data_IF_266707537086
#
_entry.id   IF_266707537086
#
_cell.length_a   1.000
_cell.length_b   1.000
_cell.length_c   1.000
_cell.angle_alpha   90.00
_cell.angle_beta   90.00
_cell.angle_gamma   90.00
#
_symmetry.space_group_name_H-M   'P 1'
#
loop_
_entity.id
_entity.type
_entity.pdbx_description
1 polymer ?
#
# COMPACT_ATOMS: atom_id res chain seq x y z
N UNK A 1 -9.80 9.95 3.12
CA UNK A 1 -9.09 9.09 3.22
C UNK A 1 -9.11 8.37 1.89
N UNK A 2 -7.84 8.13 1.08
CA UNK A 2 -7.92 7.63 -0.32
C UNK A 2 -7.11 6.21 -0.12
N UNK A 3 -7.91 5.47 -1.39
CA UNK A 3 -7.25 4.51 -1.27
C UNK A 3 -6.85 4.23 -2.38
N UNK A 4 -5.50 3.59 -2.64
CA UNK A 4 -5.02 3.52 -3.97
C UNK A 4 -5.06 1.80 -3.89
N UNK A 5 -5.35 1.63 -5.49
CA UNK A 5 -4.61 0.31 -5.27
C UNK A 5 -3.53 0.13 -6.37
N UNK A 6 -2.53 -1.10 -5.62
CA UNK A 6 -1.42 -1.02 -7.04
C UNK A 6 -2.12 -2.08 -7.82
N UNK A 7 -2.09 -1.86 -9.42
CA UNK A 7 -2.42 -2.16 -10.43
C UNK A 7 -1.35 -3.38 -11.02
N UNK A 8 -1.09 -3.30 -12.13
CA UNK A 8 -0.18 -3.92 -12.64
C UNK A 8 1.41 -2.51 -13.14
N UNK A 9 1.04 -1.71 -12.69
CA UNK A 9 1.77 0.10 -12.90
C UNK A 9 3.28 -0.16 -11.96
N UNK A 10 4.01 0.15 -13.33
CA UNK A 10 5.90 0.02 -13.11
C UNK A 10 5.74 0.72 -11.68
N UNK A 11 6.25 1.14 -10.85
CA UNK A 11 7.30 1.88 -9.94
C UNK A 11 7.34 3.44 -9.86
N UNK A 12 7.66 3.69 -10.80
CA UNK A 12 7.68 4.80 -11.43
C UNK A 12 6.41 5.64 -11.63
N UNK A 13 5.59 5.15 -12.29
CA UNK A 13 4.32 5.92 -12.56
C UNK A 13 2.94 5.41 -11.18
N UNK A 14 3.54 4.34 -10.56
CA UNK A 14 2.74 4.50 -8.94
C UNK A 14 3.40 5.87 -8.39
N UNK A 15 4.73 5.76 -8.07
CA UNK A 15 5.10 7.22 -7.25
C UNK A 15 4.95 8.22 -8.27
N UNK A 16 5.03 8.57 -9.61
CA UNK A 16 4.51 10.12 -9.82
C UNK A 16 2.81 9.97 -9.45
N UNK A 17 2.00 9.25 -9.65
CA UNK A 17 0.65 9.52 -9.13
C UNK A 17 0.55 9.59 -7.75
N UNK A 18 1.38 9.16 -6.83
CA UNK A 18 1.31 9.54 -5.71
C UNK A 18 1.59 10.62 -5.20
N UNK A 19 2.83 11.64 -5.76
CA UNK A 19 3.03 12.89 -5.64
C UNK A 19 2.23 13.89 -6.51
N UNK A 20 1.70 13.62 -7.55
CA UNK A 20 0.91 14.24 -8.36
C UNK A 20 -0.47 14.18 -7.58
N UNK A 21 -1.30 13.24 -6.89
CA UNK A 21 -1.95 13.41 -5.35
C UNK A 21 -1.68 13.91 -4.35
N UNK A 22 -0.18 14.92 -4.16
CA UNK A 22 0.01 15.23 -2.60
C UNK A 22 0.02 14.07 -1.25
N UNK A 23 0.39 12.80 -1.60
CA UNK A 23 0.54 11.95 -1.00
C UNK A 23 1.94 11.91 -0.29
N UNK A 24 1.89 12.41 1.14
CA UNK A 24 2.61 12.44 1.94
C UNK A 24 2.93 10.95 2.63
N UNK A 25 2.44 10.06 2.59
CA UNK A 25 2.65 8.67 3.68
C UNK A 25 1.26 7.49 2.68
N UNK A 26 2.13 6.21 3.00
CA UNK A 26 1.76 5.27 2.30
C UNK A 26 1.56 4.24 3.42
N UNK A 27 0.57 3.69 3.87
CA UNK A 27 0.09 2.76 4.90
C UNK A 27 -0.54 1.31 4.24
N UNK A 28 0.44 0.61 4.39
CA UNK A 28 0.68 -0.73 3.61
C UNK A 28 -0.66 -1.54 4.98
N UNK A 29 -1.37 -2.18 4.71
CA UNK A 29 -2.37 -3.39 5.02
C UNK A 29 -2.39 -4.49 4.97
N UNK A 30 -1.41 -4.73 4.07
CA UNK A 30 -0.99 -6.44 3.61
C UNK A 30 -0.70 -7.40 4.35
N UNK A 31 -1.18 -8.22 4.56
CA UNK A 31 -1.10 -9.35 6.08
C UNK A 31 -0.07 -9.80 5.04
N UNK A 32 0.19 -10.25 3.77
CA UNK A 32 1.27 -11.05 2.74
C UNK A 32 1.22 -10.09 1.96
N UNK A 33 2.46 -8.93 1.83
CA UNK A 33 3.07 -8.12 0.96
C UNK A 33 4.02 -8.97 0.48
N UNK A 34 3.80 -10.09 -0.42
CA UNK A 34 4.22 -10.91 -1.24
C UNK A 34 3.82 -11.76 -2.30
N UNK A 35 4.18 -10.24 -3.23
CA UNK A 35 3.93 -10.64 -4.87
C UNK A 35 4.76 -11.01 -5.60
N UNK A 36 5.01 -12.43 -6.16
CA UNK A 36 5.54 -12.70 -6.73
C UNK A 36 6.38 -11.96 -8.34
N UNK A 37 4.57 -11.71 -8.67
CA UNK A 37 4.56 -10.77 -10.30
C UNK A 37 5.11 -9.75 -9.87
N UNK A 38 5.24 -8.95 -8.87
CA UNK A 38 5.40 -7.36 -8.97
C UNK A 38 6.41 -7.09 -7.38
N UNK A 39 7.46 -7.70 -7.80
CA UNK A 39 8.90 -7.32 -7.09
C UNK A 39 9.57 -5.95 -6.37
N UNK A 40 8.63 -4.42 -7.04
CA UNK A 40 8.85 -3.55 -6.65
C UNK A 40 7.80 -3.21 -5.56
N UNK A 41 6.68 -3.74 -5.93
CA UNK A 41 5.38 -3.89 -4.79
C UNK A 41 5.76 -4.81 -3.37
N UNK A 42 7.08 -5.52 -3.17
CA UNK A 42 7.60 -5.79 -1.93
C UNK A 42 7.41 -5.21 -0.91
N UNK A 43 7.19 -5.37 0.61
CA UNK A 43 7.72 -4.25 1.54
C UNK A 43 8.62 -3.69 1.60
N UNK A 44 9.80 -4.44 1.23
CA UNK A 44 11.36 -3.78 1.54
C UNK A 44 11.82 -3.17 0.20
N UNK A 45 11.19 -3.23 -1.12
CA UNK A 45 11.46 -2.50 -1.84
C UNK A 45 10.30 -1.26 -1.77
N UNK A 46 8.99 -0.92 -1.54
CA UNK A 46 8.12 0.07 -1.08
C UNK A 46 8.93 0.56 -0.32
N UNK A 47 9.50 0.12 0.93
CA UNK A 47 10.61 0.76 1.99
C UNK A 47 11.55 1.61 1.57
N UNK A 48 12.02 1.43 0.89
CA UNK A 48 13.10 1.86 0.41
C UNK A 48 13.25 3.14 -0.99
N UNK A 49 12.49 2.60 -1.96
CA UNK A 49 11.95 3.52 -2.82
C UNK A 49 10.79 4.84 -2.98
N UNK A 50 9.53 4.64 -1.91
CA UNK A 50 8.84 5.49 -1.59
C UNK A 50 9.71 6.82 -0.99
N UNK A 51 10.36 7.05 -0.10
CA UNK A 51 10.98 7.55 0.98
C UNK A 51 12.06 8.72 -0.54
N UNK A 52 12.59 7.78 -1.41
CA UNK A 52 13.50 8.31 -2.79
C UNK A 52 12.84 9.68 -3.49
N UNK A 53 11.23 8.91 -3.54
CA UNK A 53 10.11 9.88 -3.74
C UNK A 53 9.36 11.10 -3.20
N UNK A 54 10.01 11.50 -1.96
CA UNK A 54 9.45 11.89 -1.06
C UNK A 54 8.13 11.64 -0.40
N UNK A 55 7.69 10.09 -0.29
CA UNK A 55 6.66 9.38 -0.12
C UNK A 55 7.10 8.72 1.53
N UNK A 56 6.52 8.78 2.63
CA UNK A 56 6.56 7.61 3.35
C UNK A 56 6.11 7.25 3.67
N UNK A 57 6.74 5.71 3.92
CA UNK A 57 6.20 3.97 4.16
C UNK A 57 5.95 3.87 5.36
N UNK A 58 4.98 3.08 5.72
CA UNK A 58 4.23 2.87 7.09
C UNK A 58 3.73 1.32 6.81
N UNK A 59 4.14 0.32 7.34
CA UNK A 59 3.09 -0.77 7.74
C UNK A 59 2.33 -0.61 8.83
N UNK A 60 0.80 -1.22 8.17
CA UNK A 60 -0.29 -0.80 9.60
C UNK A 60 -1.03 -2.32 9.47
N UNK A 61 -0.27 -3.65 10.60
CA UNK A 61 -1.18 -5.05 10.16
C UNK A 61 -2.10 -5.00 11.17
N UNK A 62 -2.93 -3.56 11.69
CA UNK A 62 -3.68 -3.93 12.95
C UNK A 62 -4.87 -3.68 12.02
N UNK A 63 -4.82 -2.70 10.70
CA UNK A 63 -5.90 -2.57 9.87
C UNK A 63 -6.17 -3.14 8.80
N UNK A 64 -5.44 -4.71 8.78
CA UNK A 64 -5.14 -5.44 7.93
C UNK A 64 -5.63 -6.81 8.23
N UNK A 65 -6.46 -7.25 8.11
CA UNK A 65 -7.17 -8.76 8.60
C UNK A 65 -8.23 -9.04 8.30
N UNK A 66 -8.74 -10.32 7.87
CA UNK A 66 -10.06 -10.84 7.74
C UNK A 66 -10.88 -9.48 8.52
N UNK A 67 -12.10 -8.99 8.45
CA UNK A 67 -13.05 -8.58 9.07
C UNK A 67 -13.64 -10.08 9.71
N UNK A 68 -13.25 -10.34 10.99
CA UNK A 68 -14.28 -10.97 11.90
C UNK A 68 -15.62 -10.17 11.70
N UNK A 69 -16.51 -10.77 10.64
CA UNK A 69 -18.33 -9.94 10.79
C UNK A 69 -18.78 -10.05 12.33
N UNK A 70 -18.83 -8.32 12.76
CA UNK A 70 -19.74 -8.53 13.77
C UNK A 70 -20.82 -9.98 13.82
N UNK A 71 -21.49 -10.01 15.21
CA UNK A 71 -22.30 -11.22 15.15
C UNK A 71 -23.65 -10.49 14.66
N UNK A 72 -23.87 -8.84 14.83
CA UNK A 72 -24.78 -8.21 14.53
C UNK A 72 -24.99 -7.23 13.16
N UNK A 73 -23.55 -7.84 12.23
CA UNK A 73 -23.45 -6.63 10.78
C UNK A 73 -25.08 -7.61 9.93
N UNK A 74 -25.76 -7.07 9.71
CA UNK A 74 -26.88 -7.42 8.35
C UNK A 74 -26.07 -7.13 6.96
N UNK A 75 -26.06 -8.47 6.22
CA UNK A 75 -26.04 -8.43 4.65
C UNK A 75 -26.75 -7.69 4.09
#
# INVERSE_FOLDING_TARGET
>A
MLTVGHGTAPEREFGDRLTAAGVDLVVDVRIVPGSRRHPHFRREALAYWLPERGVAYRRNQRLGGFRRPAPDSPS
#
